data_IF_075192955246
#
_entry.id   IF_075192955246
#
_cell.length_a   1.000
_cell.length_b   1.000
_cell.length_c   1.000
_cell.angle_alpha   90.00
_cell.angle_beta   90.00
_cell.angle_gamma   90.00
#
_symmetry.space_group_name_H-M   'P 1'
#
loop_
_entity.id
_entity.type
_entity.pdbx_description
1 polymer ?
#
# COMPACT_ATOMS: atom_id res chain seq x y z
N UNK A 1 -3.69 6.90 -20.36
CA UNK A 1 -4.28 6.30 -19.33
C UNK A 1 -5.37 5.62 -18.93
N UNK A 2 -5.56 4.34 -18.82
CA UNK A 2 -6.91 3.17 -19.17
C UNK A 2 -7.24 2.81 -17.40
N UNK A 3 -8.31 3.13 -17.08
CA UNK A 3 -9.37 3.55 -15.61
C UNK A 3 -8.68 1.46 -15.44
N UNK A 4 -9.08 1.10 -16.41
CA UNK A 4 -9.29 -0.51 -16.03
C UNK A 4 -8.04 -1.08 -15.82
N UNK A 5 -8.03 -2.34 -14.95
CA UNK A 5 -6.38 -2.61 -14.21
C UNK A 5 -6.22 -4.02 -14.77
N UNK A 6 -5.58 -4.56 -15.62
CA UNK A 6 -5.78 -5.93 -15.78
C UNK A 6 -3.82 -6.35 -15.73
N UNK A 7 -3.78 -7.68 -15.93
CA UNK A 7 -2.27 -8.36 -16.16
C UNK A 7 -1.85 -7.80 -16.77
N UNK A 8 -2.14 -7.49 -18.05
CA UNK A 8 -1.33 -6.70 -19.14
C UNK A 8 -0.92 -5.35 -18.44
N UNK A 9 -1.56 -4.54 -17.75
CA UNK A 9 -1.21 -2.75 -17.66
C UNK A 9 -0.88 -2.86 -16.14
N UNK A 10 -1.00 -3.57 -15.43
CA UNK A 10 -1.33 -3.03 -13.88
C UNK A 10 -0.47 -4.88 -13.36
N UNK A 11 0.34 -4.65 -12.18
CA UNK A 11 0.75 -5.92 -11.43
C UNK A 11 0.33 -5.65 -9.94
N UNK A 12 0.82 -7.17 -10.03
CA UNK A 12 -0.01 -7.22 -7.69
C UNK A 12 1.01 -6.04 -7.17
N UNK A 13 0.49 -5.19 -6.00
CA UNK A 13 1.41 -4.30 -5.95
C UNK A 13 2.81 -4.98 -4.58
N UNK A 14 3.23 -6.37 -4.32
CA UNK A 14 3.78 -7.05 -3.54
C UNK A 14 4.64 -7.27 -4.68
N UNK A 15 4.60 -7.60 -5.80
CA UNK A 15 5.45 -8.31 -6.69
C UNK A 15 5.83 -6.63 -7.80
N UNK A 16 5.18 -6.12 -7.55
CA UNK A 16 5.15 -4.87 -8.41
C UNK A 16 6.31 -3.58 -7.65
N UNK A 17 6.81 -3.73 -6.26
CA UNK A 17 7.69 -2.81 -5.94
C UNK A 17 8.67 -3.62 -5.70
N UNK A 18 9.90 -2.88 -6.18
CA UNK A 18 11.42 -3.02 -5.84
C UNK A 18 12.09 -1.94 -4.97
N UNK A 19 12.86 -2.55 -4.41
CA UNK A 19 13.61 -1.97 -3.31
C UNK A 19 14.09 -2.67 -2.23
N UNK A 20 15.24 -2.33 -1.24
CA UNK A 20 16.09 -3.05 -0.58
C UNK A 20 15.16 -3.60 1.15
N UNK A 21 13.79 -2.67 1.03
CA UNK A 21 13.19 -3.76 1.57
C UNK A 21 12.06 -4.71 1.19
N UNK A 22 12.13 -4.49 0.06
CA UNK A 22 11.16 -5.72 -0.39
C UNK A 22 12.61 -6.62 -1.32
N UNK A 23 13.68 -6.41 -1.48
CA UNK A 23 14.51 -7.45 -1.63
C UNK A 23 14.70 -8.40 -0.01
N UNK A 24 14.42 -8.01 1.00
CA UNK A 24 14.41 -8.81 1.96
C UNK A 24 12.81 -9.87 2.12
N UNK A 25 12.03 -9.23 1.55
CA UNK A 25 10.73 -9.70 1.98
C UNK A 25 10.44 -10.65 1.07
N UNK A 26 11.69 -10.69 -0.32
CA UNK A 26 11.68 -12.42 -1.36
C UNK A 26 10.10 -12.55 -1.59
N UNK A 27 9.16 -11.68 -1.68
CA UNK A 27 8.16 -12.12 -2.21
C UNK A 27 7.60 -12.61 -3.75
N UNK A 28 8.87 -13.18 -4.58
CA UNK A 28 8.46 -14.31 -5.70
C UNK A 28 8.80 -15.35 -4.98
N UNK A 29 9.45 -15.55 -4.52
CA UNK A 29 9.40 -16.95 -3.27
C UNK A 29 8.29 -17.38 -2.49
N UNK A 30 7.22 -16.71 -2.51
CA UNK A 30 6.61 -16.88 -1.55
C UNK A 30 5.46 -18.12 -2.10
N UNK A 31 4.91 -18.68 -1.40
CA UNK A 31 3.94 -19.84 -1.64
C UNK A 31 2.47 -19.38 -1.93
N UNK A 32 1.46 -19.95 -2.45
CA UNK A 32 0.28 -19.64 -2.36
C UNK A 32 -0.78 -19.03 -1.37
N UNK A 33 -0.24 -20.12 -0.38
CA UNK A 33 -0.99 -20.19 0.94
C UNK A 33 -0.22 -19.11 1.66
N UNK A 34 1.40 -18.23 1.52
CA UNK A 34 1.61 -17.48 2.01
C UNK A 34 1.56 -16.23 1.68
N UNK A 35 0.90 -16.01 0.20
CA UNK A 35 0.65 -14.58 -0.62
C UNK A 35 -0.97 -14.60 -0.24
N UNK A 36 -1.90 -15.37 0.09
CA UNK A 36 -2.75 -15.58 1.07
C UNK A 36 -2.91 -14.97 2.65
N UNK A 37 -1.89 -15.51 3.30
CA UNK A 37 -1.85 -15.19 5.02
C UNK A 37 -1.27 -13.34 4.57
N UNK A 38 0.01 -13.01 3.62
CA UNK A 38 0.22 -11.76 3.43
C UNK A 38 -1.07 -10.81 3.09
N UNK A 39 -1.56 -11.17 2.10
CA UNK A 39 -2.96 -10.67 1.51
C UNK A 39 -3.97 -9.86 2.52
N UNK A 40 -4.14 -11.16 3.57
CA UNK A 40 -4.93 -10.56 5.11
C UNK A 40 -3.94 -9.49 5.52
N UNK A 41 -2.99 -9.59 6.35
CA UNK A 41 -1.88 -9.69 7.22
C UNK A 41 -1.07 -8.39 6.99
N UNK A 42 -0.63 -8.08 5.38
CA UNK A 42 0.13 -7.30 5.11
C UNK A 42 -0.85 -5.98 4.70
N UNK A 43 -0.35 -4.86 4.71
CA UNK A 43 -0.45 -3.60 4.41
C UNK A 43 0.43 -2.66 3.78
N UNK A 44 0.45 -2.15 2.18
CA UNK A 44 1.47 -1.36 2.19
C UNK A 44 1.19 0.18 1.89
N UNK A 45 1.23 1.48 2.17
CA UNK A 45 1.49 2.51 1.98
C UNK A 45 1.67 2.90 1.01
N UNK A 46 0.95 3.55 0.03
CA UNK A 46 1.17 4.16 -1.18
C UNK A 46 0.84 6.39 -0.89
N UNK A 47 1.29 6.48 -1.73
CA UNK A 47 1.38 8.27 -1.84
C UNK A 47 0.10 8.61 -2.80
N UNK A 48 -0.03 7.38 -3.85
CA UNK A 48 -0.80 7.41 -4.91
C UNK A 48 -2.38 6.76 -4.63
N UNK A 49 -2.08 5.22 -3.78
CA UNK A 49 -3.52 4.26 -4.17
C UNK A 49 -3.45 4.73 -2.48
N UNK A 50 -3.15 5.09 -1.19
CA UNK A 50 -2.55 5.20 0.15
C UNK A 50 -2.79 4.28 0.76
N UNK A 51 -3.36 2.89 0.40
CA UNK A 51 -3.50 2.08 1.52
C UNK A 51 -3.33 0.72 0.10
N UNK A 52 -2.56 -0.11 0.23
CA UNK A 52 -2.60 -1.53 -0.73
C UNK A 52 -2.80 -2.45 0.08
N UNK A 53 -3.38 -4.04 -0.35
CA UNK A 53 -2.89 -4.68 -0.09
C UNK A 53 -2.15 -5.61 -0.72
N UNK A 54 -0.93 -6.73 -0.82
CA UNK A 54 -0.43 -7.62 -1.52
C UNK A 54 -0.91 -7.79 -2.53
N UNK A 55 -2.35 -8.23 -3.30
CA UNK A 55 -2.39 -8.50 -4.16
C UNK A 55 -3.20 -7.54 -5.19
N UNK A 56 -3.21 -6.46 -4.65
CA UNK A 56 -4.04 -5.17 -5.26
C UNK A 56 -3.50 -5.06 -6.49
N UNK A 57 -3.80 -4.91 -7.84
CA UNK A 57 -3.55 -4.48 -9.15
C UNK A 57 -2.96 -3.11 -8.87
N UNK A 58 -1.54 -2.48 -9.32
CA UNK A 58 -1.49 -1.39 -9.43
C UNK A 58 -0.14 -0.75 -10.95
N UNK A 59 -1.01 -0.02 -11.12
CA UNK A 59 -0.17 1.00 -12.52
C UNK A 59 1.37 1.11 -11.95
N UNK A 60 2.28 1.43 -12.44
CA UNK A 60 3.13 1.91 -12.94
C UNK A 60 3.22 3.77 -12.43
N UNK A 61 3.92 4.24 -11.05
CA UNK A 61 4.04 5.49 -10.23
C UNK A 61 5.34 5.86 -9.72
N UNK A 62 4.96 6.92 -9.98
CA UNK A 62 6.23 8.12 -8.46
C UNK A 62 5.56 8.89 -8.16
N UNK A 63 5.20 8.70 -6.58
CA UNK A 63 4.22 9.47 -6.05
C UNK A 63 4.77 9.30 -4.24
N UNK A 64 5.54 10.11 -4.00
CA UNK A 64 6.11 9.73 -2.96
C UNK A 64 4.99 10.34 -2.02
N UNK A 65 4.92 10.08 -0.68
CA UNK A 65 4.09 10.53 0.92
C UNK A 65 4.68 12.08 0.61
N UNK A 66 5.70 12.18 0.67
CA UNK A 66 6.17 13.69 1.10
C UNK A 66 6.06 14.63 -0.11
N UNK A 67 5.92 14.40 -0.74
CA UNK A 67 5.50 14.95 -2.52
C UNK A 67 4.36 15.89 -1.68
N UNK A 68 4.93 17.63 -2.01
CA UNK A 68 4.37 18.50 -2.17
C UNK A 68 3.46 19.15 -3.17
N UNK A 69 2.20 18.27 -3.02
CA UNK A 69 0.98 18.11 -4.32
C UNK A 69 -0.18 18.79 -4.12
N UNK A 70 -0.61 20.15 -4.45
CA UNK A 70 -1.65 21.20 -4.20
C UNK A 70 -2.76 20.16 -4.73
N UNK A 71 -3.95 20.35 -4.02
CA UNK A 71 -5.20 19.57 -4.83
C UNK A 71 -6.03 19.76 -4.02
N UNK A 72 -7.28 19.35 -4.15
CA UNK A 72 -8.55 20.12 -3.60
C UNK A 72 -8.60 20.22 -2.53
N UNK A 73 -7.69 19.15 -1.46
CA UNK A 73 -8.32 18.96 0.46
C UNK A 73 -7.26 19.75 0.64
N UNK A 74 -5.78 20.39 -0.25
CA UNK A 74 -4.77 20.92 0.88
C UNK A 74 -3.37 20.87 -0.15
N UNK A 75 -2.51 21.14 0.69
CA UNK A 75 -1.12 21.90 0.23
C UNK A 75 -0.05 20.13 -0.55
N UNK A 76 -0.66 19.37 0.55
CA UNK A 76 -0.08 17.93 0.36
C UNK A 76 -0.68 16.66 0.53
N UNK A 77 0.20 15.74 -0.35
CA UNK A 77 -0.49 14.65 0.51
C UNK A 77 -0.90 13.75 1.38
N UNK A 78 -0.11 14.33 2.71
CA UNK A 78 -1.09 14.27 4.14
C UNK A 78 -2.52 14.74 3.80
N UNK A 79 -2.61 16.02 3.76
CA UNK A 79 -4.02 16.61 3.79
C UNK A 79 -5.11 15.89 2.50
N UNK A 80 -4.37 15.43 1.80
CA UNK A 80 -4.83 15.12 0.62
C UNK A 80 -5.90 13.72 1.61
N UNK A 81 -5.32 13.04 2.28
CA UNK A 81 -5.40 11.43 2.41
C UNK A 81 -6.35 11.60 3.90
N UNK A 82 -5.87 12.55 4.64
CA UNK A 82 -6.27 12.94 6.30
C UNK A 82 -6.46 11.96 6.75
N UNK A 83 -7.59 11.12 7.72
CA UNK A 83 -7.63 10.04 8.48
C UNK A 83 -8.06 8.95 6.92
N UNK A 84 -8.35 8.96 6.44
CA UNK A 84 -8.38 7.61 5.47
C UNK A 84 -8.00 6.11 5.97
N UNK A 85 -6.83 6.53 5.42
CA UNK A 85 -5.69 5.56 5.70
C UNK A 85 -5.61 4.88 7.21
N UNK A 86 -5.70 5.73 8.07
CA UNK A 86 -6.41 5.10 9.59
C UNK A 86 -7.36 4.24 9.82
N UNK A 87 -8.36 5.28 8.66
CA UNK A 87 -9.77 4.19 9.33
C UNK A 87 -9.82 3.40 8.49
N UNK A 88 -8.74 2.82 7.50
CA UNK A 88 -8.89 1.53 6.31
C UNK A 88 -8.12 0.68 6.88
N UNK A 89 -6.97 0.90 7.41
CA UNK A 89 -6.02 0.17 8.75
C UNK A 89 -7.00 -0.77 9.93
N UNK A 90 -7.65 0.60 10.57
CA UNK A 90 -8.83 -0.05 11.59
C UNK A 90 -9.96 -1.06 11.22
N UNK A 91 -10.34 -1.30 9.76
CA UNK A 91 -11.32 -1.78 9.29
C UNK A 91 -10.72 -3.22 8.92
N UNK A 92 -9.91 -3.20 8.62
CA UNK A 92 -8.45 -4.50 7.84
C UNK A 92 -8.38 -5.29 9.29
N UNK A 93 -8.27 -4.80 10.55
CA UNK A 93 -7.95 -5.11 12.14
C UNK A 93 -9.43 -5.52 12.58
N UNK A 94 -10.08 -4.86 12.31
CA UNK A 94 -11.31 -5.30 13.04
C UNK A 94 -12.04 -6.72 12.04
N UNK A 95 -11.61 -6.61 10.63
CA UNK A 95 -12.39 -7.71 10.17
C UNK A 95 -11.36 -8.76 9.92
N UNK A 96 -9.84 -8.80 10.85
CA UNK A 96 -9.42 -10.17 11.09
C UNK A 96 -9.50 -10.37 12.82
N UNK A 97 -10.11 -9.21 13.48
CA UNK A 97 -10.31 -9.76 14.60
C UNK A 97 -8.67 -8.96 15.54
N UNK A 98 -7.80 -8.74 15.11
CA UNK A 98 -6.96 -8.35 15.38
C UNK A 98 -6.24 -6.83 16.08
N UNK A 99 -5.96 -6.69 17.03
CA UNK A 99 -5.54 -5.44 17.77
C UNK A 99 -4.27 -5.34 17.73
N UNK A 100 -3.69 -5.82 17.25
CA UNK A 100 -1.98 -5.27 16.84
C UNK A 100 -1.68 -5.02 15.74
N UNK A 101 -1.08 -3.66 15.27
CA UNK A 101 -0.74 -3.52 14.40
C UNK A 101 1.10 -2.85 14.43
N UNK A 102 1.97 -3.84 13.53
CA UNK A 102 3.28 -3.79 13.38
C UNK A 102 3.49 -3.19 12.25
N UNK A 103 4.23 -1.70 12.86
CA UNK A 103 4.54 -0.53 11.55
C UNK A 103 6.18 -0.85 11.71
N UNK A 104 6.10 -1.20 10.01
CA UNK A 104 7.53 -0.89 9.73
C UNK A 104 7.78 -0.50 8.62
N UNK A 105 6.82 0.47 8.52
CA UNK A 105 7.15 1.97 7.66
C UNK A 105 8.19 2.91 7.98
N UNK A 106 8.37 3.27 6.85
CA UNK A 106 9.32 4.57 7.23
C UNK A 106 8.58 5.58 7.84
N UNK A 107 8.67 6.77 8.16
CA UNK A 107 8.50 7.51 9.30
C UNK A 107 7.43 8.65 8.07
N UNK A 108 8.36 9.19 6.80
CA UNK A 108 7.58 9.93 5.82
C UNK A 108 6.02 9.05 5.83
N UNK A 109 5.94 8.02 5.77
CA UNK A 109 4.33 7.51 5.49
C UNK A 109 3.36 7.07 6.68
N UNK A 110 4.39 7.48 7.86
CA UNK A 110 3.62 6.90 8.93
C UNK A 110 2.93 8.36 9.74
N UNK A 111 3.62 9.30 8.79
CA UNK A 111 3.65 11.04 10.06
C UNK A 111 1.97 11.80 9.75
#
# INVERSE_FOLDING_TARGET
WDPAFTLDNAKQALLAFKGDVYTGLQAETLSDAQLDYAQDHLRMLSGLYGLLRPLDLMQPYRLEMGTRLANARGKDLYAFWGTRISEWLNEALADQGDDLLLNLASTEYFS
#
